data_IF_194447116820
#
_entry.id   IF_194447116820
#
_cell.length_a   1.000
_cell.length_b   1.000
_cell.length_c   1.000
_cell.angle_alpha   90.00
_cell.angle_beta   90.00
_cell.angle_gamma   90.00
#
_symmetry.space_group_name_H-M   'P 1'
#
loop_
_entity.id
_entity.type
_entity.pdbx_description
1 polymer ?
#
# COMPACT_ATOMS: atom_id res chain seq x y z
N UNK A 1 -6.99 1.19 -6.03
CA UNK A 1 -6.65 2.59 -5.09
C UNK A 1 -5.44 2.56 -4.62
N UNK A 2 -4.81 1.38 -4.15
CA UNK A 2 -3.81 1.38 -3.29
C UNK A 2 -2.49 1.72 -4.23
N UNK A 3 -2.53 1.10 -5.36
CA UNK A 3 -1.20 2.16 -6.12
C UNK A 3 -1.09 3.85 -6.04
N UNK A 4 -2.21 4.33 -6.39
CA UNK A 4 -2.39 5.81 -6.52
C UNK A 4 -2.23 6.20 -4.87
N UNK A 5 -2.66 5.61 -3.81
CA UNK A 5 -2.22 6.06 -2.28
C UNK A 5 -0.80 6.00 -2.21
N UNK A 6 -0.07 4.45 -2.76
CA UNK A 6 1.29 4.71 -2.92
C UNK A 6 2.38 6.03 -3.41
N UNK A 7 1.58 6.09 -4.62
CA UNK A 7 2.66 6.47 -5.48
C UNK A 7 2.53 7.95 -4.77
N UNK A 8 1.50 8.26 -4.23
CA UNK A 8 0.87 9.96 -4.04
C UNK A 8 1.90 10.09 -2.34
N UNK A 9 1.72 9.71 -1.73
CA UNK A 9 2.69 9.29 -0.26
C UNK A 9 3.73 9.52 -0.27
N UNK A 10 4.10 8.09 -1.15
CA UNK A 10 5.86 8.65 -1.81
C UNK A 10 6.78 9.58 -2.33
N UNK A 11 5.92 10.37 -3.07
CA UNK A 11 6.74 11.26 -3.82
C UNK A 11 6.54 13.04 -3.47
N UNK A 12 4.96 12.97 -2.66
CA UNK A 12 5.17 13.90 -1.89
C UNK A 12 4.33 13.80 -0.34
N UNK A 13 4.82 13.13 0.33
CA UNK A 13 4.77 12.92 2.20
C UNK A 13 4.48 14.02 2.74
N UNK A 14 4.91 15.46 2.52
CA UNK A 14 4.29 16.58 3.02
C UNK A 14 2.63 16.99 2.67
N UNK A 15 2.50 16.07 2.03
CA UNK A 15 0.66 16.40 1.81
C UNK A 15 -0.41 15.83 2.21
N UNK A 16 0.15 14.69 3.12
CA UNK A 16 -0.50 13.12 3.99
C UNK A 16 -0.34 13.85 5.51
N UNK A 17 -1.05 13.91 6.57
CA UNK A 17 -0.85 13.05 7.94
C UNK A 17 -1.39 11.74 7.85
N UNK A 18 -2.38 11.29 7.06
CA UNK A 18 -2.19 9.59 7.31
C UNK A 18 -2.88 8.95 5.51
N UNK A 19 -1.94 8.12 5.71
CA UNK A 19 -1.79 6.71 4.23
C UNK A 19 -2.72 5.68 4.69
N UNK A 20 -3.26 5.08 3.98
CA UNK A 20 -3.96 4.20 3.59
C UNK A 20 -4.33 3.00 2.41
N UNK A 21 -2.67 2.68 2.06
CA UNK A 21 -2.66 2.41 0.73
C UNK A 21 -3.07 0.77 0.69
N UNK A 22 -4.14 0.45 0.72
CA UNK A 22 -4.90 -0.54 0.75
C UNK A 22 -4.73 -1.87 -0.40
N UNK A 23 -4.80 -2.99 -0.32
CA UNK A 23 -4.63 -3.98 -1.28
C UNK A 23 -3.87 -3.56 -2.95
N UNK A 24 -2.26 -3.13 -2.60
CA UNK A 24 -2.31 -1.80 -3.41
C UNK A 24 -1.12 -2.98 -4.64
N UNK A 25 -0.94 -2.74 -5.90
CA UNK A 25 0.40 -2.63 -6.75
C UNK A 25 1.28 -2.01 -6.76
N UNK A 26 2.13 -2.12 -5.35
CA UNK A 26 3.31 -1.43 -5.38
C UNK A 26 4.88 -1.58 -5.69
N UNK A 27 4.77 -2.26 -6.21
CA UNK A 27 5.95 -2.91 -7.20
C UNK A 27 6.12 -2.93 -8.87
N UNK A 28 6.03 -1.82 -9.20
CA UNK A 28 5.28 -1.60 -10.95
C UNK A 28 6.39 -2.16 -11.61
N UNK A 29 7.94 -2.65 -10.73
CA UNK A 29 8.86 -2.83 -11.84
C UNK A 29 8.32 -5.22 -11.96
N UNK A 30 7.59 -5.03 -10.77
CA UNK A 30 7.18 -6.84 -10.92
C UNK A 30 5.87 -7.58 -10.99
N UNK A 31 4.73 -6.32 -10.71
CA UNK A 31 3.42 -6.70 -10.77
C UNK A 31 3.01 -8.10 -11.85
N UNK A 32 3.94 -7.35 -13.71
CA UNK A 32 3.30 -8.44 -14.32
C UNK A 32 3.54 -9.80 -13.95
N UNK A 33 4.18 -9.96 -13.44
CA UNK A 33 5.11 -11.72 -13.10
C UNK A 33 4.26 -12.53 -11.64
N UNK A 34 3.96 -11.49 -11.25
CA UNK A 34 2.82 -12.23 -10.14
C UNK A 34 0.94 -12.38 -10.70
N UNK A 35 0.74 -13.74 -10.45
CA UNK A 35 -0.77 -13.97 -10.73
C UNK A 35 -1.65 -13.71 -12.04
N UNK A 36 -2.29 -12.65 -11.36
CA UNK A 36 -3.37 -11.86 -12.83
C UNK A 36 -2.65 -10.82 -13.28
N UNK A 37 -1.75 -10.55 -12.72
CA UNK A 37 -1.09 -9.09 -12.76
C UNK A 37 -0.41 -8.94 -14.28
N UNK A 38 -0.15 -9.98 -15.19
CA UNK A 38 0.43 -9.91 -16.81
C UNK A 38 -1.26 -9.27 -17.49
N UNK A 39 -2.00 -9.45 -16.62
CA UNK A 39 -3.20 -8.81 -18.00
C UNK A 39 -3.35 -7.36 -17.65
N UNK A 40 -2.64 -6.68 -16.99
CA UNK A 40 -2.46 -5.14 -16.60
C UNK A 40 -1.47 -4.16 -17.81
N UNK A 41 -0.67 -5.53 -18.03
CA UNK A 41 -0.04 -4.80 -19.09
C UNK A 41 -0.40 -3.63 -20.23
N UNK A 42 -1.80 -4.36 -20.53
CA UNK A 42 -2.12 -3.51 -21.53
C UNK A 42 -2.45 -1.88 -21.41
N UNK A 43 -2.45 -1.72 -19.75
CA UNK A 43 -2.57 -0.65 -19.11
C UNK A 43 -1.40 0.18 -18.86
N UNK A 44 -0.36 -0.77 -17.81
CA UNK A 44 0.70 -0.40 -17.62
C UNK A 44 1.97 -0.29 -18.16
N UNK A 45 2.11 -1.25 -18.89
CA UNK A 45 3.30 -1.14 -19.80
C UNK A 45 4.24 -2.61 -18.98
N UNK A 46 4.69 -2.76 -19.22
CA UNK A 46 5.84 -3.91 -18.66
C UNK A 46 7.34 -3.74 -18.58
N UNK A 47 7.91 -3.90 -17.30
CA UNK A 47 9.05 -3.66 -16.98
C UNK A 47 10.44 -4.23 -17.93
N UNK A 48 9.95 -5.11 -17.97
CA UNK A 48 10.55 -5.83 -19.55
C UNK A 48 11.02 -5.23 -20.81
N UNK A 49 10.56 -4.44 -21.17
CA UNK A 49 10.55 -3.26 -22.14
C UNK A 49 11.26 -2.11 -21.77
N UNK A 50 12.28 -1.18 -21.78
CA UNK A 50 13.17 -0.81 -21.94
C UNK A 50 12.11 0.61 -21.52
N UNK A 51 11.45 1.52 -22.62
CA UNK A 51 10.85 2.23 -22.79
C UNK A 51 9.76 2.52 -21.40
N UNK A 52 8.90 1.12 -20.92
CA UNK A 52 7.94 1.45 -19.97
C UNK A 52 8.84 1.26 -18.43
N UNK A 53 9.78 0.49 -18.85
CA UNK A 53 10.78 0.47 -17.23
C UNK A 53 11.12 2.16 -17.04
N UNK A 54 11.18 2.74 -17.96
CA UNK A 54 11.67 4.28 -17.51
C UNK A 54 10.74 5.57 -17.28
N UNK A 55 9.82 5.08 -17.52
CA UNK A 55 8.61 5.81 -16.72
C UNK A 55 7.94 5.06 -15.52
N UNK A 56 7.14 3.52 -15.73
CA UNK A 56 7.26 2.73 -14.10
C UNK A 56 7.98 3.21 -13.02
N UNK A 57 9.66 2.99 -13.60
CA UNK A 57 10.62 3.13 -12.21
C UNK A 57 9.97 4.95 -11.58
N UNK A 58 9.72 5.65 -12.22
CA UNK A 58 9.59 7.05 -11.76
C UNK A 58 8.12 7.37 -11.13
N UNK A 59 6.82 6.25 -10.98
CA UNK A 59 5.88 6.44 -10.13
C UNK A 59 6.00 4.93 -9.05
N UNK A 60 6.54 3.98 -9.32
CA UNK A 60 6.76 2.86 -8.29
C UNK A 60 7.02 2.78 -6.92
N UNK A 61 5.49 2.51 -5.80
CA UNK A 61 6.09 3.22 -4.70
C UNK A 61 7.15 2.61 -4.31
N UNK A 62 7.16 1.43 -4.07
CA UNK A 62 8.50 0.42 -3.64
C UNK A 62 9.65 1.19 -4.10
N UNK A 63 10.11 1.89 -5.08
CA UNK A 63 11.30 2.34 -5.98
C UNK A 63 11.21 3.65 -5.54
N UNK A 64 10.41 4.32 -4.82
CA UNK A 64 10.23 5.63 -4.55
C UNK A 64 10.38 5.69 -3.08
N UNK A 65 10.82 4.98 -2.49
CA UNK A 65 11.02 4.90 -1.06
C UNK A 65 12.66 5.55 -0.44
N UNK A 66 12.18 6.86 0.13
CA UNK A 66 14.02 6.99 0.59
C UNK A 66 14.45 7.09 1.94
N UNK A 67 15.82 6.53 2.28
CA UNK A 67 16.01 6.84 3.89
C UNK A 67 16.26 7.98 4.38
N UNK A 68 15.61 8.12 5.21
CA UNK A 68 15.59 9.60 6.23
C UNK A 68 14.39 10.43 6.02
N UNK A 69 13.60 9.83 4.94
CA UNK A 69 12.72 10.80 4.70
C UNK A 69 11.38 10.54 6.10
N UNK A 70 10.91 11.72 6.19
CA UNK A 70 9.35 11.74 6.97
C UNK A 70 8.17 11.35 6.34
N UNK A 71 7.82 9.80 6.30
CA UNK A 71 6.57 9.91 5.82
C UNK A 71 5.73 9.98 6.68
N UNK A 72 4.16 10.31 5.87
CA UNK A 72 2.83 10.33 6.77
C UNK A 72 2.53 8.89 7.51
N UNK A 73 1.61 8.91 8.65
CA UNK A 73 1.16 8.05 9.75
C UNK A 73 0.53 7.03 8.52
N UNK A 74 1.11 5.81 8.44
CA UNK A 74 0.70 4.74 7.48
C UNK A 74 0.41 3.54 7.63
N UNK A 75 -1.04 2.95 7.18
CA UNK A 75 -1.23 1.59 7.65
C UNK A 75 -1.35 0.93 6.25
N UNK A 76 -0.94 -0.06 5.81
CA UNK A 76 -1.24 -0.74 4.45
C UNK A 76 -1.76 -1.97 4.64
N UNK A 77 -2.52 -2.23 3.88
CA UNK A 77 -3.37 -3.36 4.34
C UNK A 77 -3.10 -4.16 2.86
N UNK A 78 -3.70 -5.81 3.32
CA UNK A 78 -3.42 -6.59 2.49
C UNK A 78 -3.95 -8.16 3.38
N UNK A 79 -4.79 -9.04 2.55
CA UNK A 79 -5.18 -10.50 3.03
C UNK A 79 -3.84 -11.09 2.55
N UNK A 80 -3.36 -12.56 3.11
CA UNK A 80 -2.32 -13.47 3.41
C UNK A 80 -2.95 -14.14 2.30
N UNK A 81 -4.13 -14.38 1.70
CA UNK A 81 -4.75 -15.64 0.50
C UNK A 81 -4.92 -13.98 -0.49
N UNK A 82 -4.32 -12.88 -1.03
CA UNK A 82 -5.11 -12.37 -2.25
C UNK A 82 -4.22 -12.97 -2.87
N UNK A 83 -4.78 -13.49 -3.94
CA UNK A 83 -4.42 -14.25 -5.35
C UNK A 83 -4.61 -12.81 -6.67
N UNK A 84 -5.32 -11.76 -6.15
CA UNK A 84 -5.38 -10.73 -7.43
C UNK A 84 -3.90 -10.07 -6.92
N UNK A 85 -4.02 -9.20 -6.14
CA UNK A 85 -2.92 -8.39 -6.05
C UNK A 85 -2.27 -8.74 -4.83
N UNK A 86 -1.35 -9.90 -5.15
CA UNK A 86 -0.34 -10.40 -4.07
C UNK A 86 -0.09 -10.11 -3.07
N UNK A 87 -0.26 -10.85 -1.67
CA UNK A 87 0.26 -10.02 -0.66
C UNK A 87 2.17 -9.09 -0.64
N UNK A 88 2.81 -9.89 -1.45
CA UNK A 88 4.13 -9.80 -1.69
C UNK A 88 4.36 -8.56 -1.72
N UNK A 89 3.54 -7.99 -2.61
CA UNK A 89 3.37 -6.34 -2.63
C UNK A 89 3.61 -5.63 -1.58
N UNK A 90 2.34 -5.60 -0.51
CA UNK A 90 2.49 -5.23 0.56
C UNK A 90 3.24 -5.23 1.73
N UNK A 91 3.48 -6.24 1.47
CA UNK A 91 4.90 -7.18 2.62
C UNK A 91 6.12 -6.31 2.22
N UNK A 92 6.52 -6.23 1.32
CA UNK A 92 8.10 -5.58 0.89
C UNK A 92 7.89 -4.16 0.75
N UNK A 93 6.70 -3.57 0.96
CA UNK A 93 6.55 -1.89 0.76
C UNK A 93 6.34 -1.60 2.25
N UNK A 94 5.77 -2.63 2.96
CA UNK A 94 6.08 -1.82 4.44
C UNK A 94 7.18 -2.26 5.24
N UNK A 95 8.11 -3.23 4.73
CA UNK A 95 9.20 -3.53 5.57
C UNK A 95 10.13 -2.38 4.59
N UNK A 96 10.16 -1.94 3.28
CA UNK A 96 11.45 -0.83 3.03
C UNK A 96 10.77 0.45 3.13
N UNK A 97 9.23 1.13 3.72
CA UNK A 97 8.72 2.02 4.48
C UNK A 97 9.59 2.07 6.11
N UNK A 98 9.00 0.75 6.69
CA UNK A 98 9.80 0.99 7.43
C UNK A 98 11.20 1.04 7.87
N UNK A 99 12.16 0.63 6.79
CA UNK A 99 13.40 0.68 6.64
C UNK A 99 13.87 2.20 6.52
N UNK A 100 13.02 2.79 5.60
CA UNK A 100 13.29 4.01 4.97
C UNK A 100 12.56 5.54 5.64
N UNK A 101 11.69 5.01 6.52
CA UNK A 101 11.24 6.34 6.99
C UNK A 101 12.00 6.59 8.42
N UNK A 102 12.05 8.16 8.82
CA UNK A 102 12.74 9.03 9.42
C UNK A 102 11.37 9.59 10.58
N UNK A 103 11.57 9.41 11.80
CA UNK A 103 10.19 10.01 12.44
C UNK A 103 9.46 9.36 13.47
N UNK A 104 8.24 9.57 13.89
CA UNK A 104 7.57 9.42 14.96
C UNK A 104 6.34 8.54 14.49
N UNK A 105 6.07 9.11 13.12
CA UNK A 105 4.84 8.49 12.69
C UNK A 105 5.17 7.21 12.70
N UNK A 106 3.54 6.54 12.96
CA UNK A 106 3.93 5.07 12.87
C UNK A 106 3.75 4.26 11.34
N UNK A 107 4.66 3.25 10.74
CA UNK A 107 4.13 2.98 9.48
C UNK A 107 3.80 1.01 9.36
N UNK A 108 3.02 0.86 9.85
CA UNK A 108 1.71 -0.24 10.01
C UNK A 108 1.53 -1.26 8.90
N UNK A 109 1.71 -2.15 8.95
CA UNK A 109 1.11 -3.67 7.90
C UNK A 109 -0.33 -4.38 8.81
N UNK A 110 -1.23 -4.26 8.33
CA UNK A 110 -2.26 -4.60 8.93
C UNK A 110 -2.75 -5.53 7.61
N UNK A 111 -2.97 -7.53 8.42
CA UNK A 111 -2.69 -8.42 6.91
C UNK A 111 -4.04 -9.01 7.64
N UNK A 112 -5.33 -9.37 6.83
CA UNK A 112 -6.28 -10.41 7.07
C UNK A 112 -6.14 -11.40 6.64
N UNK A 113 -5.98 -12.12 7.88
CA UNK A 113 -5.94 -13.80 7.68
C UNK A 113 -6.95 -14.27 7.05
N UNK A 114 -6.42 -15.76 6.00
CA UNK A 114 -7.73 -16.33 5.42
C UNK A 114 -8.56 -15.84 4.57
N UNK A 115 -8.30 -14.75 4.13
CA UNK A 115 -9.06 -13.90 3.26
C UNK A 115 -8.30 -13.32 1.69
N UNK A 116 -9.07 -13.12 0.97
CA UNK A 116 -8.27 -12.80 -0.32
C UNK A 116 -8.76 -11.58 -0.77
N UNK A 117 -9.39 -10.97 -1.91
CA UNK A 117 -8.83 -9.42 -2.20
C UNK A 117 -10.35 -8.82 -1.74
N UNK A 118 -11.00 -9.30 -1.04
CA UNK A 118 -12.12 -8.48 -0.02
C UNK A 118 -13.22 -9.01 -0.58
N UNK A 119 -13.26 -9.44 -1.74
CA UNK A 119 -15.04 -10.22 -2.50
C UNK A 119 -15.07 -11.52 -1.81
N UNK A 120 -16.73 -11.19 -0.90
CA UNK A 120 -16.99 -12.67 0.15
C UNK A 120 -16.33 -12.32 1.64
N UNK A 121 -15.58 -11.26 1.96
CA UNK A 121 -14.94 -11.37 3.20
C UNK A 121 -16.32 -11.39 4.26
N UNK A 122 -16.53 -11.90 5.53
CA UNK A 122 -17.46 -11.91 6.65
C UNK A 122 -17.50 -10.98 6.82
N UNK A 123 -19.08 -10.53 7.35
CA UNK A 123 -19.56 -9.13 8.06
C UNK A 123 -18.58 -8.67 9.08
N UNK A 124 -18.51 -9.56 10.35
CA UNK A 124 -17.20 -9.62 11.34
C UNK A 124 -15.76 -9.03 11.36
N UNK A 125 -15.18 -9.74 9.72
CA UNK A 125 -13.91 -8.96 9.70
C UNK A 125 -14.06 -7.70 8.65
N UNK A 126 -15.14 -7.29 7.96
CA UNK A 126 -15.49 -6.10 7.75
C UNK A 126 -15.39 -5.00 8.74
N UNK A 127 -16.20 -5.12 10.04
CA UNK A 127 -16.08 -4.53 10.93
C UNK A 127 -14.96 -4.13 11.50
N UNK A 128 -13.83 -5.17 11.92
CA UNK A 128 -12.52 -5.26 12.40
C UNK A 128 -12.09 -4.71 11.54
N UNK A 129 -12.08 -4.46 10.50
CA UNK A 129 -11.18 -4.33 9.32
C UNK A 129 -11.09 -2.48 9.46
N UNK A 130 -12.57 -1.93 9.32
CA UNK A 130 -12.98 -0.93 9.57
C UNK A 130 -12.98 0.11 10.83
N UNK A 131 -12.79 -1.12 11.96
CA UNK A 131 -12.14 -0.50 13.42
C UNK A 131 -10.99 -0.16 13.14
N UNK A 132 -10.07 -0.89 13.07
CA UNK A 132 -8.61 -0.89 12.74
C UNK A 132 -8.33 0.77 11.98
N UNK A 133 -8.59 0.69 10.78
CA UNK A 133 -8.82 1.70 9.84
C UNK A 133 -9.15 2.88 10.04
N UNK A 134 -10.48 3.47 10.66
CA UNK A 134 -10.70 3.82 11.58
C UNK A 134 -9.81 4.70 12.63
N UNK A 135 -9.78 3.89 13.71
CA UNK A 135 -8.95 4.01 14.76
C UNK A 135 -7.83 4.83 14.40
N UNK A 136 -7.24 4.21 13.27
CA UNK A 136 -5.50 5.07 13.25
C UNK A 136 -5.80 5.82 12.61
N UNK A 137 -6.75 6.36 11.57
CA UNK A 137 -7.35 7.18 10.98
C UNK A 137 -6.93 8.51 11.95
N UNK A 138 -7.90 8.37 12.92
CA UNK A 138 -9.06 9.20 13.95
C UNK A 138 -7.93 9.60 14.74
N UNK A 139 -6.87 8.74 15.44
CA UNK A 139 -5.77 9.30 16.44
C UNK A 139 -4.92 9.68 15.65
N UNK A 140 -4.24 9.14 14.32
CA UNK A 140 -2.76 10.22 13.79
C UNK A 140 -3.66 11.62 13.05
N UNK A 141 -5.02 12.13 12.97
CA UNK A 141 -5.23 13.07 12.91
C UNK A 141 -5.35 13.83 14.38
N UNK A 142 -5.58 13.05 15.50
CA UNK A 142 -6.01 13.87 16.59
C UNK A 142 -7.73 13.66 17.03
N UNK A 143 -8.52 13.46 16.01
CA UNK A 143 -9.56 13.22 16.79
C UNK A 143 -10.37 12.50 17.65
N UNK A 144 -10.86 13.05 18.28
CA UNK A 144 -11.67 12.81 19.74
C UNK A 144 -12.83 12.25 19.25
N UNK A 145 -13.22 10.57 19.65
CA UNK A 145 -14.76 10.47 19.65
C UNK A 145 -15.91 11.00 19.82
N UNK A 146 -16.89 11.41 19.76
CA UNK A 146 -17.82 12.24 20.41
C UNK A 146 -18.45 11.48 21.35
N UNK A 147 -18.91 11.95 22.60
CA UNK A 147 -19.27 10.92 23.53
C UNK A 147 -21.04 10.57 23.28
#
# INVERSE_FOLDING_TARGET
GGLLVGACMTQRPDLFKVALPGVGVLDMLRYHKFTVGWGWTVEYGSSDQKKDFDYLIKYSPLHKLEKGVSYPATMVTTADHDDRVVPAHSFKFAAALQDAHKGSNPTLIRIDTQAGHGAGKPTSKQIDEWSDVLSFTMFNLGMKPNK
#
